data_IF_821794166160
#
_entry.id   IF_821794166160
#
_cell.length_a   1.000
_cell.length_b   1.000
_cell.length_c   1.000
_cell.angle_alpha   90.00
_cell.angle_beta   90.00
_cell.angle_gamma   90.00
#
_symmetry.space_group_name_H-M   'P 1'
#
loop_
_entity.id
_entity.type
_entity.pdbx_description
1 polymer ?
#
# COMPACT_ATOMS: atom_id res chain seq x y z
N UNK A 1 -9.24 31.63 3.00
CA UNK A 1 -8.97 30.14 2.44
C UNK A 1 -8.83 30.40 1.09
N UNK A 2 -7.71 28.90 0.91
CA UNK A 2 -6.99 29.01 -0.47
C UNK A 2 -7.37 27.58 -0.57
N UNK A 3 -8.03 27.23 -1.84
CA UNK A 3 -8.34 25.67 -2.45
C UNK A 3 -7.50 25.48 -3.42
N UNK A 4 -6.52 24.58 -3.69
CA UNK A 4 -5.92 24.25 -4.99
C UNK A 4 -6.43 22.69 -5.43
N UNK A 5 -6.69 22.88 -6.67
CA UNK A 5 -7.21 21.33 -7.10
C UNK A 5 -5.79 20.95 -7.85
N UNK A 6 -5.58 20.02 -7.56
CA UNK A 6 -4.30 18.45 -8.45
C UNK A 6 -4.95 17.98 -8.67
N UNK A 7 -4.64 17.49 -10.60
CA UNK A 7 -5.65 16.43 -11.39
C UNK A 7 -3.32 15.55 -11.23
N UNK A 8 -3.82 14.40 -10.92
CA UNK A 8 -2.68 13.39 -10.90
C UNK A 8 -2.67 12.15 -11.53
N UNK A 9 -1.94 11.96 -12.75
CA UNK A 9 -2.19 10.42 -13.02
C UNK A 9 -1.53 9.60 -12.48
N UNK A 10 -1.81 8.73 -11.56
CA UNK A 10 -1.09 7.83 -11.00
C UNK A 10 -0.38 6.79 -11.71
N UNK A 11 -0.81 6.10 -12.70
CA UNK A 11 -0.46 5.14 -13.64
C UNK A 11 0.89 5.90 -14.54
N UNK A 12 1.81 7.12 -14.41
CA UNK A 12 2.53 7.48 -14.87
C UNK A 12 3.60 8.08 -13.75
N UNK A 13 3.42 7.53 -12.69
CA UNK A 13 4.64 7.64 -11.65
C UNK A 13 5.21 5.63 -11.24
N UNK A 14 6.46 5.67 -10.88
CA UNK A 14 6.59 4.55 -10.55
C UNK A 14 6.39 4.37 -9.57
N UNK A 15 6.05 2.66 -8.84
CA UNK A 15 5.51 2.69 -7.61
C UNK A 15 7.12 2.50 -6.63
N UNK A 16 8.20 2.36 -6.96
CA UNK A 16 8.93 1.77 -6.50
C UNK A 16 9.72 3.21 -5.81
N UNK A 17 9.48 4.29 -6.41
CA UNK A 17 10.20 5.47 -6.33
C UNK A 17 9.34 6.21 -4.62
N UNK A 18 8.24 5.70 -4.76
CA UNK A 18 7.55 6.25 -3.45
C UNK A 18 7.42 5.03 -2.21
N UNK A 19 7.96 3.75 -2.02
CA UNK A 19 8.48 3.11 -0.83
C UNK A 19 8.79 3.51 0.38
N UNK A 20 9.54 4.64 0.14
CA UNK A 20 10.14 5.30 1.34
C UNK A 20 9.35 6.19 1.86
N UNK A 21 8.05 6.88 1.00
CA UNK A 21 7.47 8.24 1.49
C UNK A 21 6.70 7.41 3.00
N UNK A 22 6.55 8.75 3.99
CA UNK A 22 5.93 8.37 5.09
C UNK A 22 4.23 8.98 4.53
N UNK A 23 3.66 8.36 4.08
CA UNK A 23 2.38 9.02 3.67
C UNK A 23 1.52 7.81 3.74
N UNK A 24 0.55 7.43 4.42
CA UNK A 24 -0.63 6.21 4.05
C UNK A 24 -1.61 6.18 3.26
N UNK A 25 -1.80 7.84 2.20
CA UNK A 25 -2.68 8.20 1.25
C UNK A 25 -1.46 7.18 0.09
N UNK A 26 -0.44 7.80 0.31
CA UNK A 26 0.79 6.56 -1.05
C UNK A 26 0.58 5.32 -1.12
N UNK A 27 0.80 5.01 0.37
CA UNK A 27 1.04 3.48 0.67
C UNK A 27 -0.41 2.91 0.01
N UNK A 28 -1.88 3.23 0.23
CA UNK A 28 -3.10 2.65 -0.31
C UNK A 28 -3.15 3.04 -1.97
N UNK A 29 -2.40 3.86 -2.66
CA UNK A 29 -2.69 4.25 -3.75
C UNK A 29 -1.06 3.09 -4.67
N UNK A 30 -0.08 2.65 -4.37
CA UNK A 30 1.40 2.33 -4.67
C UNK A 30 0.50 1.31 -5.65
N UNK A 31 -0.97 0.81 -5.22
CA UNK A 31 -1.32 -0.53 -6.61
C UNK A 31 -2.02 -0.03 -8.13
N UNK A 32 -1.64 1.22 -7.84
CA UNK A 32 -2.91 2.23 -9.05
C UNK A 32 -1.69 2.91 -9.77
N UNK A 33 -0.43 2.57 -9.16
CA UNK A 33 1.20 3.38 -9.71
C UNK A 33 1.67 2.41 -10.85
N UNK A 34 2.65 2.85 -11.80
CA UNK A 34 3.40 2.35 -12.91
C UNK A 34 4.14 1.39 -11.40
N UNK A 35 4.11 -0.18 -12.40
CA UNK A 35 5.03 -1.03 -11.97
C UNK A 35 4.97 -2.36 -12.86
N UNK A 36 6.04 -2.97 -13.15
CA UNK A 36 6.26 -4.47 -14.01
C UNK A 36 5.47 -5.44 -13.21
N UNK A 37 4.52 -6.16 -14.20
CA UNK A 37 4.03 -7.68 -13.37
C UNK A 37 4.92 -8.22 -12.59
N UNK A 38 6.19 -8.31 -12.72
CA UNK A 38 7.61 -8.94 -11.99
C UNK A 38 7.47 -8.47 -10.87
N UNK A 39 7.58 -7.08 -10.78
CA UNK A 39 7.37 -6.44 -9.40
C UNK A 39 5.95 -6.06 -8.15
N UNK A 40 4.55 -6.63 -9.26
CA UNK A 40 3.58 -6.67 -8.32
C UNK A 40 3.63 -7.02 -7.00
N UNK A 41 3.96 -8.61 -6.64
CA UNK A 41 3.95 -8.49 -5.53
C UNK A 41 4.56 -8.05 -4.13
N UNK A 42 5.90 -7.22 -4.74
CA UNK A 42 6.39 -6.59 -3.93
C UNK A 42 5.97 -4.92 -3.62
N UNK A 43 5.21 -4.59 -4.83
CA UNK A 43 4.66 -3.52 -4.87
C UNK A 43 3.36 -3.29 -3.34
N UNK A 44 2.58 -4.43 -3.42
CA UNK A 44 1.24 -5.00 -2.57
C UNK A 44 2.11 -4.73 -1.64
N UNK A 45 3.52 -5.33 -1.28
CA UNK A 45 3.75 -6.19 -0.20
C UNK A 45 4.13 -4.53 0.38
N UNK A 46 4.56 -3.55 0.09
CA UNK A 46 5.23 -2.58 0.26
C UNK A 46 4.16 -1.08 0.78
N UNK A 47 3.12 -1.62 0.12
CA UNK A 47 1.87 -0.81 0.21
C UNK A 47 1.22 -1.39 1.26
N UNK A 48 1.01 -2.81 1.86
CA UNK A 48 0.56 -3.17 3.14
C UNK A 48 1.33 -2.92 4.26
N UNK A 49 2.53 -3.19 4.28
CA UNK A 49 3.83 -2.99 5.46
C UNK A 49 3.92 -1.77 5.87
N UNK A 50 4.19 -0.51 4.20
CA UNK A 50 3.95 0.86 4.68
C UNK A 50 3.08 1.53 5.15
N UNK A 51 1.55 0.60 4.95
CA UNK A 51 0.27 1.56 5.66
C UNK A 51 0.50 0.99 7.34
N UNK A 52 0.89 -0.53 7.30
CA UNK A 52 0.97 -1.16 8.89
C UNK A 52 1.78 -0.04 9.36
N UNK A 53 2.74 0.46 9.34
CA UNK A 53 3.67 1.24 10.08
C UNK A 53 3.40 2.40 10.28
N UNK A 54 2.63 3.20 9.40
CA UNK A 54 2.62 4.61 9.67
C UNK A 54 1.14 5.03 10.12
N UNK A 55 -0.13 3.75 11.21
CA UNK A 55 -1.08 4.20 11.28
C UNK A 55 -1.73 2.76 12.34
N UNK A 56 -2.54 3.64 13.01
CA UNK A 56 -3.20 2.31 14.01
C UNK A 56 -3.51 1.43 13.63
N UNK A 57 -4.18 0.17 14.16
CA UNK A 57 -4.79 -0.91 13.88
C UNK A 57 -5.83 -0.89 12.97
N UNK A 58 -7.09 -0.26 13.73
CA UNK A 58 -8.23 -0.15 13.30
C UNK A 58 -8.20 1.13 11.94
N UNK A 59 -7.39 1.27 11.85
CA UNK A 59 -7.02 2.62 10.49
C UNK A 59 -6.41 1.59 9.34
N UNK A 60 -5.45 0.51 10.28
CA UNK A 60 -4.98 -0.12 8.93
C UNK A 60 -5.83 -0.96 8.37
N UNK A 61 -6.49 -1.59 8.97
CA UNK A 61 -7.68 -2.50 8.82
C UNK A 61 -9.20 -1.87 7.88
N UNK A 62 -9.21 -0.59 8.30
CA UNK A 62 -10.36 -0.04 7.57
C UNK A 62 -9.64 0.17 6.02
N UNK A 63 -8.23 0.78 6.13
CA UNK A 63 -7.82 1.19 4.69
C UNK A 63 -6.65 0.18 3.42
N UNK A 64 -6.53 -1.03 4.20
CA UNK A 64 -6.08 -2.08 3.61
C UNK A 64 -7.00 -3.02 2.20
N UNK A 65 -8.23 -2.63 2.58
CA UNK A 65 -9.03 -2.97 1.68
C UNK A 65 -9.35 -2.18 0.66
N UNK A 66 -8.85 -0.99 0.25
CA UNK A 66 -8.43 -0.07 -0.96
C UNK A 66 -7.40 -0.77 -1.48
N UNK A 67 -6.13 -1.07 -0.96
CA UNK A 67 -5.04 -1.96 -1.62
C UNK A 67 -5.37 -3.09 -1.97
N UNK A 68 -6.53 -3.91 -0.92
CA UNK A 68 -7.15 -5.16 -1.77
C UNK A 68 -7.88 -4.82 -3.36
N UNK A 69 -8.56 -4.13 -2.76
CA UNK A 69 -9.50 -3.80 -4.40
C UNK A 69 -8.67 -3.23 -5.38
N UNK A 70 -7.62 -2.11 -5.06
CA UNK A 70 -6.81 -2.08 -6.51
C UNK A 70 -5.43 -2.94 -6.54
N UNK A 71 -5.20 -3.90 -6.23
CA UNK A 71 -4.35 -5.15 -6.91
C UNK A 71 -4.74 -6.51 -6.86
N UNK A 72 -6.22 -6.68 -6.94
CA UNK A 72 -6.67 -7.56 -7.41
C UNK A 72 -6.02 -8.83 -6.51
N UNK A 73 -5.65 -8.47 -5.21
CA UNK A 73 -5.80 -9.76 -4.17
C UNK A 73 -5.88 -10.86 -3.85
N UNK A 74 -5.38 -12.02 -3.98
CA UNK A 74 -6.64 -13.03 -3.75
C UNK A 74 -6.29 -13.55 -2.24
N UNK A 75 -7.36 -14.45 -1.31
CA UNK A 75 -7.36 -14.46 -0.41
C UNK A 75 -5.84 -15.40 0.02
N UNK A 76 -5.55 -15.83 -0.93
CA UNK A 76 -3.99 -16.47 0.07
C UNK A 76 -2.74 -15.58 -0.42
N UNK A 77 -3.01 -14.52 -1.19
CA UNK A 77 -1.67 -13.91 -1.33
C UNK A 77 -2.00 -12.82 -0.15
N UNK A 78 -3.34 -12.32 0.34
CA UNK A 78 -3.58 -11.46 1.62
C UNK A 78 -3.04 -12.64 2.96
N UNK A 79 -3.29 -13.71 3.17
CA UNK A 79 -3.00 -14.29 4.42
C UNK A 79 -0.89 -14.76 4.39
N UNK A 80 -0.89 -14.75 3.28
CA UNK A 80 0.99 -14.40 3.37
C UNK A 80 1.17 -12.89 3.94
N UNK A 81 0.87 -12.28 3.46
CA UNK A 81 0.85 -10.68 3.99
C UNK A 81 1.00 -10.60 5.53
N UNK A 82 -0.50 -10.96 5.85
CA UNK A 82 -0.97 -11.32 6.83
C UNK A 82 0.02 -11.42 8.47
N UNK A 83 0.49 -13.01 7.34
CA UNK A 83 1.35 -13.85 8.31
C UNK A 83 2.38 -12.57 8.62
N UNK A 84 3.43 -12.02 7.65
CA UNK A 84 4.60 -11.54 7.31
C UNK A 84 4.08 -9.88 8.39
N UNK A 85 2.88 -9.44 8.16
CA UNK A 85 3.00 -8.26 9.82
C UNK A 85 2.32 -8.50 11.23
N UNK A 86 2.20 -9.87 11.11
CA UNK A 86 1.98 -10.54 12.62
C UNK A 86 3.89 -10.62 13.11
N UNK A 87 3.89 -11.41 12.05
CA UNK A 87 5.76 -11.56 12.53
C UNK A 87 6.64 -10.09 12.75
N UNK A 88 5.98 -9.50 12.35
CA UNK A 88 6.62 -7.92 12.47
C UNK A 88 6.29 -7.73 13.75
N UNK A 89 4.47 -7.19 13.94
CA UNK A 89 4.22 -7.05 15.11
C UNK A 89 5.00 -7.42 16.72
N UNK A 90 5.17 -9.24 16.59
CA UNK A 90 5.54 -9.48 17.47
C UNK A 90 7.39 -9.20 17.48
N UNK A 91 7.90 -8.61 16.44
CA UNK A 91 9.20 -8.04 16.75
C UNK A 91 9.19 -6.59 17.47
N UNK A 92 7.81 -5.82 17.91
CA UNK A 92 7.87 -4.76 18.37
C UNK A 92 7.90 -4.89 19.76
#
# INVERSE_FOLDING_TARGET
>A
MHFEYVFIRLYEYNARDYFHIQNPLVKILLPKMYYDSEDRWEVIRQAYLGLFQLVSIDLFYKYSYFIDVYSEIDDSERERIEDEIYEKRRQL
#
